data_IF_905146434221
#
_entry.id   IF_905146434221
#
_cell.length_a   1.000
_cell.length_b   1.000
_cell.length_c   1.000
_cell.angle_alpha   90.00
_cell.angle_beta   90.00
_cell.angle_gamma   90.00
#
_symmetry.space_group_name_H-M   'P 1'
#
loop_
_entity.id
_entity.type
_entity.pdbx_description
1 polymer ?
#
# COMPACT_ATOMS: atom_id res chain seq x y z
N UNK A 1 20.12 -7.53 7.88
CA UNK A 1 19.05 -7.61 6.59
C UNK A 1 17.88 -7.54 6.26
N UNK A 2 17.35 -8.91 7.35
CA UNK A 2 15.92 -8.89 7.62
C UNK A 2 14.95 -7.78 8.18
N UNK A 3 15.37 -6.94 9.20
CA UNK A 3 14.69 -6.55 9.56
C UNK A 3 14.29 -5.11 8.69
N UNK A 4 15.50 -4.64 7.95
CA UNK A 4 15.40 -3.57 6.76
C UNK A 4 14.13 -3.64 5.82
N UNK A 5 14.26 -5.44 5.26
CA UNK A 5 13.00 -5.29 4.73
C UNK A 5 11.49 -5.71 5.22
N UNK A 6 12.03 -6.18 6.50
CA UNK A 6 10.73 -6.12 7.28
C UNK A 6 10.03 -4.10 7.14
N UNK A 7 10.40 -3.32 7.77
CA UNK A 7 10.66 -1.88 7.88
C UNK A 7 10.21 -1.22 6.40
N UNK A 8 10.93 -1.85 5.36
CA UNK A 8 10.69 -1.43 4.10
C UNK A 8 8.99 -1.68 3.60
N UNK A 9 8.64 -3.27 3.73
CA UNK A 9 7.36 -3.75 3.99
C UNK A 9 6.23 -2.74 4.60
N UNK A 10 6.74 -2.45 5.94
CA UNK A 10 5.53 -1.67 6.96
C UNK A 10 5.45 0.13 6.05
N UNK A 11 6.81 0.03 5.67
CA UNK A 11 6.59 1.52 5.10
C UNK A 11 5.49 1.71 3.21
N UNK A 12 5.48 0.61 2.62
CA UNK A 12 4.58 0.24 1.54
C UNK A 12 2.97 -0.26 1.99
N UNK A 13 3.10 -1.00 3.19
CA UNK A 13 1.55 -0.59 3.88
C UNK A 13 1.58 0.92 4.24
N UNK A 14 2.18 1.63 4.45
CA UNK A 14 1.57 3.55 4.99
C UNK A 14 1.45 3.95 3.80
N UNK A 15 2.25 3.75 2.60
CA UNK A 15 1.52 4.46 1.29
C UNK A 15 0.54 3.77 0.85
N UNK A 16 0.33 2.22 0.83
CA UNK A 16 -0.53 2.04 0.18
C UNK A 16 -1.85 2.49 0.92
N UNK A 17 -1.79 2.68 2.41
CA UNK A 17 -3.01 3.17 2.87
C UNK A 17 -3.34 4.95 2.61
N UNK A 18 -2.43 5.76 2.35
CA UNK A 18 -2.11 6.84 1.58
C UNK A 18 -2.71 7.01 0.47
N UNK A 19 -2.63 6.29 -0.38
CA UNK A 19 -2.95 6.20 -1.87
C UNK A 19 -4.69 5.90 -1.71
N UNK A 20 -4.84 5.31 -0.81
CA UNK A 20 -6.57 4.59 -0.29
C UNK A 20 -6.81 6.05 -0.09
N UNK A 21 -6.49 6.85 0.63
CA UNK A 21 -6.84 7.49 1.36
C UNK A 21 -7.18 8.96 -0.02
N UNK A 22 -6.06 9.12 -0.47
CA UNK A 22 -6.07 9.95 -1.46
C UNK A 22 -6.78 9.90 -2.73
N UNK A 23 -6.75 8.64 -3.10
CA UNK A 23 -7.71 8.36 -4.12
C UNK A 23 -9.19 7.70 -3.80
N UNK A 24 -9.80 7.76 -3.20
CA UNK A 24 -11.13 7.14 -2.54
C UNK A 24 -11.83 8.13 -2.00
N UNK A 25 -10.72 8.08 -0.06
CA UNK A 25 -11.56 9.36 0.75
C UNK A 25 -11.85 10.71 -0.02
N UNK A 26 -10.84 11.39 -0.21
CA UNK A 26 -10.58 12.53 -0.52
C UNK A 26 -11.49 12.74 -1.72
N UNK A 27 -11.34 12.05 -2.70
CA UNK A 27 -12.35 12.33 -3.40
C UNK A 27 -13.95 12.52 -3.42
N UNK A 28 -14.49 11.37 -2.23
CA UNK A 28 -15.91 11.45 -1.97
C UNK A 28 -16.02 12.65 -0.99
N UNK A 29 -15.14 13.27 -0.05
CA UNK A 29 -15.71 14.75 0.92
C UNK A 29 -15.26 15.43 -0.34
N UNK A 30 -14.75 15.57 -1.10
CA UNK A 30 -14.72 16.97 -2.36
C UNK A 30 -16.00 16.43 -2.97
N UNK A 31 -16.56 15.82 -3.33
CA UNK A 31 -18.08 15.47 -4.37
C UNK A 31 -17.27 14.94 -5.65
N UNK A 32 -15.91 14.98 -5.79
CA UNK A 32 -15.76 14.80 -7.39
C UNK A 32 -15.16 13.61 -7.46
N UNK A 33 -16.10 12.32 -7.05
CA UNK A 33 -15.80 11.50 -6.95
C UNK A 33 -15.51 10.99 -8.49
N UNK A 34 -14.18 10.18 -8.82
CA UNK A 34 -14.32 9.89 -10.25
C UNK A 34 -13.76 8.22 -10.23
N UNK A 35 -14.61 7.37 -10.63
CA UNK A 35 -14.60 6.09 -10.39
C UNK A 35 -13.57 5.27 -11.26
N UNK A 36 -12.69 6.41 -12.14
CA UNK A 36 -11.74 5.79 -12.52
C UNK A 36 -10.26 6.11 -11.57
N UNK A 37 -10.34 7.05 -10.70
CA UNK A 37 -9.29 7.07 -9.82
C UNK A 37 -9.47 6.10 -8.65
N UNK A 38 -10.55 5.92 -8.38
CA UNK A 38 -10.91 5.18 -7.04
C UNK A 38 -10.35 3.56 -7.84
N UNK A 39 -10.67 2.95 -9.20
CA UNK A 39 -10.05 2.12 -9.49
C UNK A 39 -8.94 1.58 -9.60
N UNK A 40 -8.22 3.07 -10.05
CA UNK A 40 -6.53 3.21 -10.11
C UNK A 40 -5.81 2.99 -8.68
N UNK A 41 -6.53 3.36 -7.98
CA UNK A 41 -6.09 4.12 -6.51
C UNK A 41 -6.36 2.28 -5.52
N UNK A 42 -7.30 1.54 -6.52
CA UNK A 42 -7.47 0.27 -5.35
C UNK A 42 -6.75 -0.90 -5.81
N UNK A 43 -6.06 -0.63 -7.60
CA UNK A 43 -5.89 -1.45 -8.10
C UNK A 43 -4.29 -1.61 -7.23
N UNK A 44 -3.65 0.23 -7.14
CA UNK A 44 -2.61 0.58 -6.77
C UNK A 44 -2.21 -0.46 -5.50
N UNK A 45 -3.33 0.18 -3.98
CA UNK A 45 -3.08 -0.36 -3.32
C UNK A 45 -2.68 -1.87 -2.65
N UNK A 46 -3.74 -2.69 -3.89
CA UNK A 46 -3.97 -4.30 -3.59
C UNK A 46 -2.33 -4.65 -3.82
N UNK A 47 -1.53 -4.00 -5.19
CA UNK A 47 -0.37 -4.29 -5.30
C UNK A 47 0.63 -3.66 -4.09
N UNK A 48 0.43 -2.46 -3.39
CA UNK A 48 1.50 -2.39 -2.63
C UNK A 48 1.14 -3.24 -1.52
N UNK A 49 -0.03 -3.64 -1.10
CA UNK A 49 0.10 -4.55 0.19
C UNK A 49 0.90 -5.54 -0.20
N UNK A 50 0.84 -6.33 -1.70
CA UNK A 50 0.95 -7.77 -1.78
C UNK A 50 2.51 -7.64 -1.87
N UNK A 51 3.28 -6.43 -2.17
CA UNK A 51 5.05 -6.25 -2.34
C UNK A 51 5.14 -5.96 -0.76
N UNK A 52 4.13 -5.19 0.36
CA UNK A 52 4.80 -5.33 1.13
C UNK A 52 4.85 -6.42 2.35
N UNK A 53 3.86 -7.26 2.07
CA UNK A 53 3.92 -9.08 2.75
C UNK A 53 5.06 -9.36 2.12
N UNK A 54 4.98 -9.70 0.46
CA UNK A 54 6.14 -9.92 0.15
C UNK A 54 7.65 -9.98 0.86
N UNK A 55 7.80 -8.26 0.77
CA UNK A 55 8.84 -7.89 1.52
C UNK A 55 8.93 -8.51 2.58
N UNK A 56 8.01 -8.24 3.89
CA UNK A 56 7.82 -8.90 4.86
C UNK A 56 8.62 -10.77 5.24
N UNK A 57 7.68 -11.00 4.58
CA UNK A 57 7.93 -12.75 4.49
C UNK A 57 9.54 -13.02 4.14
N UNK A 58 9.66 -12.54 2.88
CA UNK A 58 11.47 -12.27 3.35
C UNK A 58 11.86 -11.99 3.47
N UNK A 59 12.02 -10.84 4.11
CA UNK A 59 12.33 -10.22 5.41
C UNK A 59 12.73 -11.15 6.57
N UNK A 60 11.50 -11.76 7.32
CA UNK A 60 11.77 -12.86 7.75
C UNK A 60 12.09 -14.26 7.99
N UNK A 61 12.25 -14.55 6.77
CA UNK A 61 13.23 -16.08 5.92
C UNK A 61 14.59 -15.45 6.27
N UNK A 62 15.11 -14.18 5.68
CA UNK A 62 16.16 -13.88 6.38
C UNK A 62 16.70 -13.59 7.75
N UNK A 63 16.21 -13.71 8.73
CA UNK A 63 16.32 -13.37 9.70
C UNK A 63 16.37 -14.91 10.84
N UNK A 64 15.62 -15.80 10.08
CA UNK A 64 15.69 -17.06 10.35
C UNK A 64 16.80 -18.01 9.74
#
# INVERSE_FOLDING_TARGET
>A
MGEALKELGKAFYTIAIVILTASVIHPWVKGSADIKIALVGSLSFVILITVGVALITVGEKLKS
#
